data_IF_376188014405
#
_entry.id   IF_376188014405
#
_cell.length_a   1.000
_cell.length_b   1.000
_cell.length_c   1.000
_cell.angle_alpha   90.00
_cell.angle_beta   90.00
_cell.angle_gamma   90.00
#
_symmetry.space_group_name_H-M   'P 1'
#
loop_
_entity.id
_entity.type
_entity.pdbx_description
1 polymer ?
#
# COMPACT_ATOMS: atom_id res chain seq x y z
N UNK A 1 -6.94 -6.55 -15.95
CA UNK A 1 -4.99 -6.65 -14.52
C UNK A 1 -4.22 -5.59 -15.65
N UNK A 2 -3.83 -4.30 -15.13
CA UNK A 2 -3.30 -3.04 -15.40
C UNK A 2 -1.59 -2.95 -15.23
N UNK A 3 -0.62 -3.45 -15.74
CA UNK A 3 0.46 -3.86 -15.61
C UNK A 3 1.14 -2.83 -16.59
N UNK A 4 1.64 -1.89 -15.25
CA UNK A 4 2.10 -0.58 -15.88
C UNK A 4 4.19 -0.74 -15.73
N UNK A 5 4.82 -0.31 -16.19
CA UNK A 5 6.26 -0.36 -16.24
C UNK A 5 6.28 1.08 -17.01
N UNK A 6 7.31 1.59 -15.58
CA UNK A 6 7.84 2.91 -16.00
C UNK A 6 9.65 2.71 -15.88
N UNK A 7 10.45 1.82 -16.98
CA UNK A 7 11.53 1.74 -17.08
C UNK A 7 11.56 1.58 -18.72
N UNK A 8 13.32 2.13 -18.87
CA UNK A 8 13.37 1.73 -20.17
C UNK A 8 14.54 0.54 -20.57
N UNK A 9 14.64 0.39 -21.67
CA UNK A 9 14.85 -0.67 -22.39
C UNK A 9 16.28 -1.33 -21.90
N UNK A 10 16.74 -0.61 -21.23
CA UNK A 10 18.55 -1.56 -20.80
C UNK A 10 18.38 -2.26 -19.34
N UNK A 11 17.14 -2.19 -19.00
CA UNK A 11 16.99 -1.95 -17.11
C UNK A 11 16.44 -3.34 -16.99
N UNK A 12 15.64 -4.06 -18.02
CA UNK A 12 14.73 -4.90 -18.24
C UNK A 12 15.30 -6.48 -17.16
N UNK A 13 16.15 -6.83 -17.32
CA UNK A 13 17.01 -7.99 -16.62
C UNK A 13 16.82 -8.13 -15.09
N UNK A 14 17.07 -7.12 -14.73
CA UNK A 14 16.73 -7.30 -13.43
C UNK A 14 15.45 -8.22 -12.67
N UNK A 15 15.70 -9.10 -11.98
CA UNK A 15 14.42 -9.68 -11.57
C UNK A 15 13.40 -9.20 -10.11
N UNK A 16 14.20 -8.11 -9.98
CA UNK A 16 13.88 -7.48 -8.25
C UNK A 16 13.04 -6.10 -8.16
N UNK A 17 13.11 -5.99 -10.15
CA UNK A 17 12.19 -4.48 -10.70
C UNK A 17 10.88 -4.28 -10.36
N UNK A 18 10.12 -5.37 -10.18
CA UNK A 18 8.42 -5.57 -10.39
C UNK A 18 8.37 -5.16 -8.75
N UNK A 19 8.05 -4.63 -8.45
CA UNK A 19 7.65 -4.40 -6.53
C UNK A 19 5.83 -4.67 -6.99
N UNK A 20 5.90 -6.14 -6.64
CA UNK A 20 4.79 -6.84 -6.37
C UNK A 20 3.91 -5.99 -5.28
N UNK A 21 2.72 -5.04 -6.20
CA UNK A 21 2.45 -4.33 -5.24
C UNK A 21 0.71 -4.49 -5.49
N UNK A 22 0.44 -5.04 -3.83
CA UNK A 22 -1.04 -5.77 -4.05
C UNK A 22 -2.27 -4.89 -3.63
N UNK A 23 -2.97 -4.59 -3.83
CA UNK A 23 -4.54 -4.28 -3.37
C UNK A 23 -5.24 -4.99 -2.24
N UNK A 24 -4.90 -4.47 -1.42
CA UNK A 24 -5.61 -5.48 -0.03
C UNK A 24 -6.89 -5.12 0.35
N UNK A 25 -6.84 -3.53 -0.01
CA UNK A 25 -8.47 -3.12 0.11
C UNK A 25 -8.67 -1.89 -0.54
N UNK A 26 -9.81 -1.52 -0.87
CA UNK A 26 -10.26 -0.18 -1.28
C UNK A 26 -11.74 0.17 -0.96
N UNK A 27 -11.88 1.60 -0.07
CA UNK A 27 -13.19 2.35 0.09
C UNK A 27 -13.89 2.18 -1.56
N UNK A 28 -15.18 2.46 -1.27
CA UNK A 28 -15.84 2.19 -2.28
C UNK A 28 -16.39 3.58 -3.55
N UNK A 29 -15.56 4.67 -2.84
CA UNK A 29 -15.42 5.65 -3.38
C UNK A 29 -13.87 5.71 -3.89
N UNK A 30 -12.69 4.81 -4.00
CA UNK A 30 -11.45 5.11 -4.57
C UNK A 30 -10.62 5.67 -3.82
N UNK A 31 -11.00 6.85 -2.49
CA UNK A 31 -10.14 7.47 -2.10
C UNK A 31 -9.52 7.25 -0.98
N UNK A 32 -9.65 5.90 -0.41
CA UNK A 32 -8.16 4.82 0.39
C UNK A 32 -8.17 3.43 0.29
N UNK A 33 -6.81 3.49 -0.13
CA UNK A 33 -6.53 2.02 -0.46
C UNK A 33 -5.06 1.34 0.35
N UNK A 34 -5.49 0.45 0.97
CA UNK A 34 -4.67 -0.48 1.57
C UNK A 34 -3.71 -1.17 0.74
N UNK A 35 -2.46 -1.09 0.72
CA UNK A 35 -1.53 -1.48 -0.75
C UNK A 35 -0.45 -2.42 0.24
N UNK A 36 -0.02 -3.43 0.13
CA UNK A 36 0.93 -4.42 0.83
C UNK A 36 1.85 -5.00 -0.25
N UNK A 37 3.21 -5.41 0.01
CA UNK A 37 3.88 -6.57 -0.53
C UNK A 37 3.47 -7.76 -0.45
N UNK A 38 3.38 -9.18 -1.19
CA UNK A 38 3.79 -10.69 -0.81
C UNK A 38 5.02 -10.85 -0.08
N UNK A 39 5.80 -10.16 0.58
CA UNK A 39 6.19 -10.67 1.42
C UNK A 39 6.25 -10.29 2.69
N UNK A 40 5.13 -9.39 2.84
CA UNK A 40 4.43 -8.54 4.52
C UNK A 40 5.31 -7.62 4.53
N UNK A 41 6.74 -7.00 3.87
CA UNK A 41 7.82 -6.55 4.49
C UNK A 41 6.93 -5.14 3.71
N UNK A 42 6.37 -4.69 3.47
CA UNK A 42 6.10 -3.27 2.57
C UNK A 42 4.51 -3.40 2.89
N UNK A 43 4.00 -2.04 3.07
CA UNK A 43 2.66 -1.89 3.88
C UNK A 43 2.58 0.02 3.72
N UNK A 44 1.37 0.21 3.28
CA UNK A 44 1.14 1.25 2.71
C UNK A 44 -0.31 1.66 2.54
N UNK A 45 -0.84 2.71 3.87
CA UNK A 45 -2.45 3.51 3.97
C UNK A 45 -1.96 4.63 2.89
N UNK A 46 -2.87 4.78 1.68
CA UNK A 46 -2.76 5.70 0.72
C UNK A 46 -3.86 6.23 0.84
N UNK A 47 -4.11 7.63 0.70
CA UNK A 47 -5.28 8.25 0.99
C UNK A 47 -5.11 9.43 -0.03
N UNK A 48 -6.42 9.71 -0.84
CA UNK A 48 -6.93 11.00 -1.27
C UNK A 48 -6.84 12.46 -0.60
N UNK A 49 -7.44 12.44 0.75
CA UNK A 49 -7.08 13.55 1.56
C UNK A 49 -5.67 13.14 2.55
N UNK A 50 -5.16 14.84 2.81
CA UNK A 50 -4.23 14.39 3.43
C UNK A 50 -4.96 14.16 5.22
N UNK A 51 -5.66 15.01 5.25
CA UNK A 51 -6.41 14.13 6.91
C UNK A 51 -7.39 12.71 6.96
N UNK A 52 -7.17 11.79 6.81
CA UNK A 52 -7.48 10.47 7.40
C UNK A 52 -8.14 10.52 8.31
N UNK A 53 -9.26 10.13 8.19
CA UNK A 53 -10.05 10.36 10.00
C UNK A 53 -9.72 8.87 10.75
N UNK A 54 -9.57 9.00 12.26
CA UNK A 54 -8.92 8.27 12.78
C UNK A 54 -9.65 6.82 13.02
N UNK A 55 -10.80 6.50 12.96
CA UNK A 55 -11.76 5.65 12.45
C UNK A 55 -11.65 4.62 11.47
N UNK A 56 -11.71 4.99 10.12
CA UNK A 56 -10.99 4.53 8.67
C UNK A 56 -9.98 3.97 9.15
N UNK A 57 -8.70 4.89 9.59
CA UNK A 57 -7.32 4.41 9.46
C UNK A 57 -7.39 3.23 10.30
N UNK A 58 -7.77 2.81 11.28
CA UNK A 58 -7.81 1.69 12.79
C UNK A 58 -8.15 0.61 11.91
N UNK A 59 -9.45 1.48 10.67
CA UNK A 59 -10.38 -0.55 10.44
C UNK A 59 -8.97 -0.98 9.23
N UNK A 60 -8.86 0.12 8.47
CA UNK A 60 -7.18 -0.58 7.61
C UNK A 60 -5.88 -1.26 8.38
N UNK A 61 -5.50 -0.51 9.44
CA UNK A 61 -4.60 -1.31 10.63
C UNK A 61 -5.15 -2.40 10.80
N UNK A 62 -5.96 -2.82 11.40
CA UNK A 62 -6.72 -3.95 11.29
C UNK A 62 -6.81 -4.93 10.81
N UNK A 63 -7.47 -4.74 9.46
CA UNK A 63 -7.06 -5.66 8.11
C UNK A 63 -5.59 -5.69 7.56
N UNK A 64 -4.62 -5.00 7.62
CA UNK A 64 -3.11 -5.32 7.22
C UNK A 64 -2.67 -5.81 8.79
N UNK A 65 -3.50 -6.09 10.12
CA UNK A 65 -3.35 -6.64 10.83
C UNK A 65 -3.77 -8.66 10.33
N UNK A 66 -4.72 -8.72 10.21
CA UNK A 66 -5.31 -9.76 9.74
C UNK A 66 -4.82 -10.36 9.00
N UNK A 67 -4.49 -9.58 7.66
CA UNK A 67 -3.56 -10.15 6.62
C UNK A 67 -2.32 -10.62 7.15
N UNK A 68 -1.95 -10.74 8.43
CA UNK A 68 -0.60 -11.19 9.19
C UNK A 68 0.38 -9.83 8.76
N UNK A 69 0.14 -8.44 8.49
CA UNK A 69 1.09 -8.01 8.39
C UNK A 69 2.00 -6.91 9.93
N UNK A 70 3.22 -6.28 9.85
CA UNK A 70 3.31 -6.39 11.29
C UNK A 70 2.44 -4.49 11.42
N UNK A 71 1.64 -4.39 11.79
CA UNK A 71 1.44 -2.71 12.01
C UNK A 71 2.61 -1.52 12.96
N UNK A 72 3.23 -2.69 13.31
CA UNK A 72 4.27 -1.92 14.41
C UNK A 72 4.84 -0.94 13.68
N UNK A 73 5.27 -1.54 12.69
CA UNK A 73 6.45 -0.83 12.00
C UNK A 73 5.51 0.28 11.26
N UNK A 74 4.55 0.80 11.50
CA UNK A 74 3.58 1.84 10.24
C UNK A 74 3.82 3.18 11.41
N UNK A 75 4.93 3.89 10.21
CA UNK A 75 5.36 5.43 10.45
C UNK A 75 4.22 5.95 9.64
N UNK A 76 3.30 6.95 10.36
CA UNK A 76 2.52 7.99 10.28
C UNK A 76 3.52 9.33 9.72
N UNK A 77 3.48 9.47 8.57
CA UNK A 77 4.13 10.92 7.70
C UNK A 77 2.58 11.68 7.67
N UNK A 78 3.96 12.79 8.07
CA UNK A 78 2.95 14.36 8.75
C UNK A 78 2.94 15.04 7.78
N UNK A 79 0.94 15.42 7.19
CA UNK A 79 0.55 15.25 5.87
C UNK A 79 0.29 16.84 6.77
N UNK A 80 -0.06 17.87 5.65
CA UNK A 80 0.02 19.56 5.25
C UNK A 80 -1.39 19.52 4.99
#
# INVERSE_FOLDING_TARGET
MLKVSFLPSGLRWIPFTKGDYWVLGVDSNYRVALVGGPSHKYLWILSRDPNLDAATYQSYVQTARDYGYDVSKLVRTPQK
#
